data_IF_168654852164
#
_entry.id   IF_168654852164
#
_cell.length_a   1.000
_cell.length_b   1.000
_cell.length_c   1.000
_cell.angle_alpha   90.00
_cell.angle_beta   90.00
_cell.angle_gamma   90.00
#
_symmetry.space_group_name_H-M   'P 1'
#
loop_
_entity.id
_entity.type
_entity.pdbx_description
1 polymer ?
#
# COMPACT_ATOMS: atom_id res chain seq x y z
N UNK A 1 -1.34 -21.98 -33.17
CA UNK A 1 -1.58 -21.03 -32.86
C UNK A 1 0.22 -21.49 -31.87
N UNK A 2 0.86 -20.25 -32.02
CA UNK A 2 2.65 -20.21 -31.81
C UNK A 2 2.23 -21.09 -29.76
N UNK A 3 3.09 -21.97 -29.65
CA UNK A 3 2.97 -22.30 -28.15
C UNK A 3 3.72 -21.18 -27.50
N UNK A 4 3.19 -20.77 -26.00
CA UNK A 4 3.88 -20.05 -25.55
C UNK A 4 5.17 -21.09 -24.93
N UNK A 5 6.51 -20.29 -24.90
CA UNK A 5 7.32 -21.12 -24.43
C UNK A 5 8.13 -19.78 -22.81
N UNK A 6 8.20 -21.31 -22.44
CA UNK A 6 8.60 -20.50 -20.81
C UNK A 6 10.43 -20.72 -20.97
N UNK A 7 10.88 -20.02 -20.24
CA UNK A 7 12.26 -19.75 -20.30
C UNK A 7 12.77 -20.61 -19.11
N UNK A 8 14.06 -22.01 -18.96
CA UNK A 8 14.27 -22.56 -17.94
C UNK A 8 15.32 -22.14 -17.37
N UNK A 9 14.76 -21.39 -15.39
CA UNK A 9 15.54 -21.42 -14.97
C UNK A 9 16.82 -22.56 -14.26
N UNK A 10 17.41 -22.47 -13.42
CA UNK A 10 18.18 -23.13 -12.80
C UNK A 10 17.48 -23.72 -11.48
N UNK A 11 16.37 -22.62 -10.76
CA UNK A 11 15.48 -23.23 -9.97
C UNK A 11 14.29 -24.26 -10.49
N UNK A 12 13.88 -24.21 -11.57
CA UNK A 12 12.93 -24.81 -12.23
C UNK A 12 14.13 -26.21 -12.78
N UNK A 13 15.13 -26.17 -13.32
CA UNK A 13 15.71 -27.64 -13.61
C UNK A 13 15.83 -28.26 -12.50
N UNK A 14 16.57 -27.54 -11.35
CA UNK A 14 16.51 -27.69 -9.91
C UNK A 14 15.40 -28.81 -9.51
N UNK A 15 14.20 -28.00 -9.36
CA UNK A 15 13.40 -28.53 -8.62
C UNK A 15 12.27 -29.76 -9.26
N UNK A 16 12.84 -30.04 -11.11
CA UNK A 16 12.45 -30.91 -11.93
C UNK A 16 13.17 -32.43 -11.48
N UNK A 17 14.96 -32.26 -11.41
CA UNK A 17 15.94 -32.71 -10.97
C UNK A 17 15.05 -33.57 -9.58
N UNK A 18 15.14 -33.15 -8.68
CA UNK A 18 14.74 -33.52 -7.66
C UNK A 18 13.60 -34.10 -6.97
N UNK A 19 12.79 -33.44 -7.44
CA UNK A 19 11.21 -34.57 -7.44
C UNK A 19 10.87 -35.44 -8.50
N UNK A 20 11.93 -35.39 -9.58
CA UNK A 20 11.68 -36.80 -10.33
C UNK A 20 12.28 -38.07 -9.71
N UNK A 21 13.69 -37.40 -9.20
CA UNK A 21 14.95 -38.86 -7.75
C UNK A 21 13.93 -39.22 -7.26
N UNK A 22 13.31 -38.23 -6.05
CA UNK A 22 12.32 -38.17 -5.00
C UNK A 22 11.59 -39.61 -5.37
N UNK A 23 10.63 -39.52 -7.00
CA UNK A 23 9.99 -40.71 -7.20
C UNK A 23 10.42 -42.01 -7.68
N UNK A 24 12.12 -42.18 -8.07
CA UNK A 24 12.85 -42.65 -8.16
C UNK A 24 12.31 -42.95 -9.88
N UNK A 25 11.89 -42.28 -10.91
CA UNK A 25 11.71 -42.63 -11.93
C UNK A 25 13.15 -41.66 -12.90
N UNK A 26 13.47 -42.00 -14.14
CA UNK A 26 14.58 -42.01 -14.81
C UNK A 26 13.89 -40.44 -15.78
N UNK A 27 15.04 -39.55 -16.11
CA UNK A 27 14.94 -38.93 -17.16
C UNK A 27 13.88 -39.43 -18.28
N UNK A 28 14.24 -40.70 -18.75
CA UNK A 28 13.76 -40.91 -19.96
C UNK A 28 12.12 -41.59 -19.56
N UNK A 29 12.30 -42.27 -18.32
CA UNK A 29 10.87 -42.61 -17.87
C UNK A 29 9.64 -41.39 -18.15
N UNK A 30 9.89 -39.89 -17.14
CA UNK A 30 9.27 -38.95 -17.70
C UNK A 30 8.88 -38.53 -18.58
N UNK A 31 9.94 -38.46 -19.45
CA UNK A 31 9.46 -38.02 -20.86
C UNK A 31 8.75 -38.59 -21.56
N UNK A 32 8.67 -40.22 -21.58
CA UNK A 32 7.94 -41.22 -21.98
C UNK A 32 6.01 -40.65 -21.43
N UNK A 33 6.60 -40.65 -20.22
CA UNK A 33 4.56 -40.37 -19.34
C UNK A 33 4.14 -38.89 -19.74
N UNK A 34 5.14 -37.79 -19.74
CA UNK A 34 4.54 -36.49 -20.43
C UNK A 34 3.69 -36.72 -22.10
N UNK A 35 4.01 -37.71 -22.66
CA UNK A 35 3.56 -37.95 -23.60
C UNK A 35 4.00 -36.93 -25.03
N UNK A 36 3.75 -36.59 -26.37
CA UNK A 36 3.97 -35.63 -27.36
C UNK A 36 5.10 -36.55 -27.84
N UNK A 37 5.71 -37.24 -28.01
CA UNK A 37 6.71 -37.48 -28.82
C UNK A 37 7.67 -37.25 -29.08
N UNK A 38 7.97 -36.77 -28.01
CA UNK A 38 9.44 -36.12 -27.30
C UNK A 38 10.58 -37.48 -27.22
N UNK A 39 12.06 -36.68 -27.36
CA UNK A 39 12.66 -37.65 -27.59
C UNK A 39 13.70 -38.61 -26.74
N UNK A 40 13.83 -39.34 -26.25
CA UNK A 40 14.52 -40.09 -24.45
C UNK A 40 15.39 -38.99 -24.24
N UNK A 41 16.26 -38.04 -25.03
CA UNK A 41 16.90 -37.15 -24.49
C UNK A 41 16.16 -35.97 -23.68
N UNK A 42 15.48 -35.85 -24.49
CA UNK A 42 14.34 -34.67 -24.32
C UNK A 42 14.67 -33.62 -22.89
N UNK A 43 14.00 -34.28 -22.11
CA UNK A 43 14.02 -34.37 -20.39
C UNK A 43 15.83 -34.25 -20.33
N UNK A 44 16.47 -34.93 -20.45
CA UNK A 44 17.71 -34.81 -20.05
C UNK A 44 19.01 -33.92 -20.67
N UNK A 45 18.16 -33.18 -21.63
CA UNK A 45 18.58 -31.91 -22.58
C UNK A 45 18.08 -31.13 -21.48
N UNK A 46 17.01 -30.71 -20.99
CA UNK A 46 16.52 -30.17 -20.07
C UNK A 46 17.39 -30.12 -18.80
N UNK A 47 17.91 -31.01 -18.70
CA UNK A 47 18.45 -31.23 -16.90
C UNK A 47 20.04 -30.67 -16.99
N UNK A 48 20.38 -31.10 -18.31
CA UNK A 48 21.44 -30.80 -18.23
C UNK A 48 22.14 -29.21 -19.21
N UNK A 49 21.06 -28.75 -19.02
CA UNK A 49 21.06 -27.02 -19.82
C UNK A 49 21.28 -26.77 -20.67
N UNK A 50 21.09 -27.60 -21.86
CA UNK A 50 21.45 -27.52 -23.04
C UNK A 50 19.83 -27.01 -24.11
N UNK A 51 18.68 -27.23 -23.39
CA UNK A 51 17.32 -26.46 -23.93
C UNK A 51 17.17 -25.14 -23.38
N UNK A 52 16.84 -24.39 -23.66
CA UNK A 52 16.98 -23.22 -22.70
C UNK A 52 15.06 -22.62 -22.32
N UNK A 53 14.73 -23.62 -22.85
CA UNK A 53 12.77 -22.50 -23.53
C UNK A 53 11.97 -24.37 -23.48
N UNK A 54 10.57 -24.03 -22.68
CA UNK A 54 9.89 -25.46 -22.72
C UNK A 54 8.64 -24.98 -22.85
N UNK A 55 7.93 -25.26 -23.62
CA UNK A 55 6.40 -24.98 -23.75
C UNK A 55 5.29 -25.07 -22.40
N UNK A 56 4.10 -24.19 -22.53
CA UNK A 56 3.74 -24.11 -21.10
C UNK A 56 3.04 -25.46 -20.80
N UNK A 57 2.72 -26.48 -21.98
CA UNK A 57 1.71 -27.54 -21.81
C UNK A 57 2.41 -28.44 -21.47
N UNK A 58 3.81 -28.93 -21.85
CA UNK A 58 4.63 -29.91 -21.81
C UNK A 58 5.39 -29.46 -20.50
N UNK A 59 5.79 -28.14 -19.82
CA UNK A 59 5.90 -28.04 -18.30
C UNK A 59 5.04 -28.43 -17.43
N UNK A 60 3.38 -27.68 -17.41
CA UNK A 60 2.13 -28.25 -16.83
C UNK A 60 2.27 -29.98 -16.71
N UNK A 61 2.63 -30.55 -17.87
CA UNK A 61 2.08 -32.48 -18.10
C UNK A 61 3.69 -32.54 -17.45
N UNK A 62 4.77 -32.01 -17.14
CA UNK A 62 6.07 -32.36 -16.03
C UNK A 62 5.18 -32.60 -14.70
N UNK A 63 4.51 -31.20 -14.11
CA UNK A 63 4.80 -31.20 -13.00
C UNK A 63 3.34 -32.25 -12.84
N UNK A 64 2.43 -32.29 -13.49
CA UNK A 64 1.07 -33.09 -12.90
C UNK A 64 1.62 -34.71 -12.86
N UNK A 65 2.62 -34.74 -13.58
CA UNK A 65 3.40 -36.10 -13.20
C UNK A 65 4.44 -36.29 -11.92
N UNK A 66 5.02 -35.25 -11.63
CA UNK A 66 5.46 -35.19 -10.60
C UNK A 66 5.02 -35.09 -8.69
N UNK A 67 3.58 -34.19 -9.26
CA UNK A 67 3.07 -34.15 -7.81
C UNK A 67 1.50 -35.09 -7.99
N UNK A 68 1.43 -36.19 -8.75
CA UNK A 68 0.53 -37.35 -9.15
C UNK A 68 -0.59 -36.70 -9.31
N UNK A 69 -0.79 -35.27 -9.02
CA UNK A 69 -2.08 -34.80 -9.27
C UNK A 69 -3.08 -34.79 -10.85
N UNK A 70 -4.09 -34.92 -10.95
CA UNK A 70 -4.80 -34.73 -12.68
C UNK A 70 -5.53 -33.15 -12.71
N UNK A 71 -5.27 -32.28 -11.67
CA UNK A 71 -5.63 -31.14 -11.51
C UNK A 71 -4.88 -30.17 -12.37
N UNK A 72 -4.68 -29.55 -13.48
CA UNK A 72 -3.80 -28.62 -13.88
C UNK A 72 -3.47 -27.61 -12.73
N UNK A 73 -4.38 -26.97 -11.86
CA UNK A 73 -4.13 -25.40 -11.39
C UNK A 73 -3.28 -26.24 -10.29
N UNK A 74 -3.46 -27.65 -9.68
CA UNK A 74 -2.14 -27.28 -8.49
C UNK A 74 -0.82 -27.57 -9.35
N UNK A 75 -0.70 -28.13 -10.35
CA UNK A 75 0.83 -27.89 -11.37
C UNK A 75 1.20 -26.70 -11.80
N UNK A 76 0.26 -26.11 -12.21
CA UNK A 76 0.16 -24.36 -12.38
C UNK A 76 0.95 -23.57 -11.59
N UNK A 77 0.14 -23.78 -10.12
CA UNK A 77 0.54 -23.14 -8.66
C UNK A 77 2.09 -23.06 -8.48
N UNK A 78 2.43 -24.86 -8.45
CA UNK A 78 3.95 -24.91 -7.96
C UNK A 78 4.63 -24.15 -8.95
N UNK A 79 4.53 -24.20 -10.46
CA UNK A 79 5.08 -23.69 -11.37
C UNK A 79 5.29 -22.39 -11.08
N UNK A 80 4.29 -21.29 -11.27
CA UNK A 80 4.44 -20.07 -10.87
C UNK A 80 5.32 -19.82 -9.69
N UNK A 81 5.16 -20.83 -8.27
CA UNK A 81 6.06 -19.95 -7.13
C UNK A 81 7.45 -20.46 -7.48
N UNK A 82 7.76 -21.69 -8.49
CA UNK A 82 9.24 -22.07 -8.28
C UNK A 82 9.67 -20.45 -9.52
N UNK A 83 8.95 -20.50 -10.78
CA UNK A 83 9.13 -18.74 -11.94
C UNK A 83 9.14 -17.65 -10.81
N UNK A 84 8.43 -17.83 -9.96
CA UNK A 84 7.84 -16.19 -9.69
C UNK A 84 7.28 -15.35 -10.75
N UNK A 85 6.62 -16.21 -11.91
CA UNK A 85 5.79 -15.52 -12.55
C UNK A 85 4.31 -16.27 -12.88
N UNK A 86 3.11 -15.20 -12.96
CA UNK A 86 1.85 -15.86 -13.25
C UNK A 86 2.17 -16.68 -14.76
N UNK A 87 1.80 -18.10 -15.00
CA UNK A 87 1.31 -18.86 -16.11
C UNK A 87 0.02 -19.25 -16.53
N UNK A 88 -0.85 -19.31 -15.39
CA UNK A 88 -2.08 -19.91 -15.32
C UNK A 88 -2.75 -18.79 -16.16
N UNK A 89 -4.41 -18.80 -16.35
CA UNK A 89 -5.27 -17.98 -16.85
C UNK A 89 -5.74 -16.91 -15.77
N UNK A 90 -5.22 -17.19 -14.29
CA UNK A 90 -5.89 -16.74 -13.21
C UNK A 90 -4.76 -15.08 -12.64
N UNK A 91 -5.38 -14.28 -12.59
CA UNK A 91 -4.60 -13.20 -12.85
C UNK A 91 -3.62 -13.07 -11.06
N UNK A 92 -2.40 -13.26 -10.54
CA UNK A 92 -1.88 -13.51 -9.01
C UNK A 92 -1.47 -12.18 -9.01
N UNK A 93 -1.31 -11.93 -7.49
CA UNK A 93 -0.52 -10.63 -7.17
C UNK A 93 0.97 -10.96 -6.87
N UNK A 94 1.59 -9.68 -7.19
CA UNK A 94 3.34 -9.97 -6.97
C UNK A 94 3.48 -10.66 -5.82
N UNK A 95 3.01 -10.23 -4.44
CA UNK A 95 2.97 -11.06 -3.01
C UNK A 95 2.93 -11.99 -2.88
N UNK A 96 2.30 -12.43 -3.81
CA UNK A 96 2.00 -14.22 -3.62
C UNK A 96 2.97 -15.12 -4.67
N UNK A 97 3.88 -14.43 -5.06
CA UNK A 97 4.71 -14.76 -5.84
C UNK A 97 5.99 -15.09 -5.41
N UNK A 98 6.09 -13.66 -4.50
CA UNK A 98 7.87 -13.84 -3.93
C UNK A 98 7.94 -14.52 -2.80
N UNK A 99 9.14 -14.70 -1.78
CA UNK A 99 9.18 -15.63 -1.00
C UNK A 99 9.64 -14.07 0.32
N UNK A 100 8.66 -14.51 1.06
CA UNK A 100 8.28 -13.72 2.22
C UNK A 100 9.65 -14.14 3.54
N UNK A 101 10.52 -12.65 3.34
CA UNK A 101 11.47 -13.31 4.54
C UNK A 101 11.07 -13.73 5.69
N UNK A 102 12.17 -14.48 6.38
CA UNK A 102 11.76 -15.25 7.63
C UNK A 102 11.86 -14.35 8.84
N UNK A 103 12.41 -12.85 8.40
CA UNK A 103 12.38 -11.84 9.38
C UNK A 103 11.29 -11.32 9.70
N UNK A 104 9.98 -11.23 8.42
CA UNK A 104 8.47 -10.95 8.51
C UNK A 104 7.68 -12.02 8.34
N UNK A 105 8.20 -12.87 7.93
CA UNK A 105 7.05 -13.97 7.96
C UNK A 105 6.17 -14.52 8.74
N UNK A 106 6.72 -14.43 10.33
CA UNK A 106 6.06 -15.08 11.45
C UNK A 106 5.68 -13.45 12.16
N UNK A 107 5.16 -12.39 11.92
CA UNK A 107 4.92 -11.39 12.42
C UNK A 107 3.25 -11.22 12.02
N UNK A 108 2.59 -11.74 12.85
CA UNK A 108 0.95 -11.64 12.07
C UNK A 108 0.03 -10.29 12.65
N UNK A 109 0.76 -9.41 13.63
CA UNK A 109 -0.48 -8.53 14.11
C UNK A 109 0.16 -7.14 13.07
N UNK A 110 -0.44 -6.01 12.70
CA UNK A 110 -0.62 -5.15 11.67
C UNK A 110 -0.02 -4.02 12.02
N UNK A 111 0.12 -3.98 13.47
CA UNK A 111 1.04 -2.94 14.11
C UNK A 111 2.47 -3.17 14.48
N UNK A 112 2.86 -4.48 14.48
CA UNK A 112 3.85 -4.79 14.91
C UNK A 112 4.51 -4.66 13.54
N UNK A 113 3.64 -5.23 12.18
CA UNK A 113 3.94 -4.84 10.60
C UNK A 113 5.05 -3.51 9.79
N UNK A 114 3.98 -2.57 10.67
CA UNK A 114 4.18 -1.24 10.71
C UNK A 114 5.51 -0.53 11.39
N UNK A 115 5.17 -1.17 12.69
CA UNK A 115 6.54 -0.70 13.27
C UNK A 115 7.95 -1.59 12.60
N UNK A 116 8.39 -2.53 12.37
CA UNK A 116 9.13 -3.13 11.52
C UNK A 116 9.27 -2.11 10.12
N UNK A 117 8.04 -1.95 9.90
CA UNK A 117 8.51 -0.97 8.39
C UNK A 117 8.94 0.10 8.70
N UNK A 118 8.57 0.78 9.97
CA UNK A 118 9.39 2.24 10.58
C UNK A 118 11.11 2.60 10.69
N UNK A 119 11.15 1.12 11.31
CA UNK A 119 12.62 0.66 11.58
C UNK A 119 13.49 0.10 10.94
N UNK A 120 12.99 -0.48 9.14
CA UNK A 120 13.68 -0.82 8.23
C UNK A 120 13.47 0.77 7.20
N UNK A 121 12.72 1.24 7.35
CA UNK A 121 12.91 3.08 6.53
C UNK A 121 13.84 3.60 7.25
N UNK A 122 13.67 4.31 8.68
CA UNK A 122 14.11 5.34 9.04
C UNK A 122 15.77 4.91 9.84
N UNK A 123 15.96 3.72 10.27
CA UNK A 123 17.13 3.09 11.12
C UNK A 123 18.07 2.90 9.89
N UNK A 124 17.34 1.87 8.88
CA UNK A 124 18.48 1.04 8.13
C UNK A 124 18.33 1.35 6.68
N UNK A 125 17.16 1.77 5.51
CA UNK A 125 17.60 2.03 4.17
C UNK A 125 18.30 3.50 4.47
N UNK A 126 17.55 4.60 5.01
CA UNK A 126 17.42 6.08 4.73
C UNK A 126 18.61 6.72 4.99
N UNK A 127 19.79 6.06 5.87
CA UNK A 127 20.84 5.86 6.78
C UNK A 127 21.66 5.66 5.44
N UNK A 128 21.36 4.20 5.11
CA UNK A 128 22.31 3.64 4.04
C UNK A 128 22.28 4.47 3.03
N UNK A 129 21.06 5.35 2.78
CA UNK A 129 21.36 5.45 1.18
C UNK A 129 21.91 7.37 1.54
N UNK A 130 21.64 7.92 2.41
CA UNK A 130 22.25 8.95 2.69
C UNK A 130 23.89 8.94 2.98
N UNK A 131 24.52 8.02 3.09
CA UNK A 131 25.72 7.21 3.59
C UNK A 131 26.14 7.21 2.20
N UNK A 132 25.73 6.56 1.21
CA UNK A 132 26.08 6.22 0.21
C UNK A 132 26.39 7.00 -1.17
N UNK A 133 25.60 8.24 -1.09
CA UNK A 133 25.76 9.02 -1.74
C UNK A 133 26.69 10.58 -1.04
N UNK A 134 26.73 10.14 -0.15
CA UNK A 134 27.67 11.31 0.89
C UNK A 134 28.98 11.65 -0.30
N UNK A 135 29.28 10.07 -0.14
CA UNK A 135 30.79 9.96 -1.25
C UNK A 135 30.76 10.26 -2.24
N UNK A 136 29.97 10.48 -3.35
CA UNK A 136 29.46 10.72 -4.28
C UNK A 136 30.49 12.04 -4.88
N UNK A 137 30.70 11.57 -6.39
CA UNK A 137 30.84 12.70 -7.13
C UNK A 137 29.32 14.02 -7.79
N UNK A 138 29.51 15.01 -7.73
CA UNK A 138 28.11 15.76 -8.15
C UNK A 138 27.51 15.40 -9.48
N UNK A 139 28.55 14.36 -10.59
CA UNK A 139 27.44 13.94 -11.67
C UNK A 139 26.85 12.55 -11.05
N UNK A 140 27.54 11.41 -10.10
CA UNK A 140 27.24 10.85 -9.56
C UNK A 140 25.57 10.88 -8.52
N UNK A 141 25.86 12.00 -7.50
CA UNK A 141 24.55 12.41 -6.72
C UNK A 141 23.55 12.85 -7.63
N UNK A 142 23.70 13.53 -8.72
CA UNK A 142 22.90 13.64 -9.84
C UNK A 142 22.12 12.84 -10.26
N UNK A 143 22.64 11.57 -10.56
CA UNK A 143 22.08 10.33 -11.15
C UNK A 143 21.48 9.56 -9.94
N UNK A 144 22.02 9.53 -9.05
CA UNK A 144 21.31 8.93 -7.63
C UNK A 144 20.08 9.46 -7.40
N UNK A 145 20.25 10.74 -7.45
CA UNK A 145 18.49 11.74 -7.01
C UNK A 145 17.38 11.23 -8.18
N UNK A 146 18.05 11.30 -9.44
CA UNK A 146 17.11 10.68 -10.16
C UNK A 146 16.81 9.30 -10.19
N UNK A 147 17.46 8.01 -9.89
CA UNK A 147 16.94 6.68 -9.63
C UNK A 147 15.43 7.13 -8.75
N UNK A 148 16.56 8.05 -7.23
CA UNK A 148 15.51 7.89 -6.20
C UNK A 148 14.23 8.87 -6.55
N UNK A 149 14.14 10.04 -7.49
CA UNK A 149 12.91 10.18 -7.94
C UNK A 149 12.10 9.22 -8.88
N UNK A 150 12.78 8.18 -9.36
CA UNK A 150 11.77 7.22 -10.14
C UNK A 150 11.57 6.08 -9.57
N UNK A 151 12.34 5.87 -7.96
CA UNK A 151 11.59 5.10 -7.31
C UNK A 151 10.20 5.65 -6.36
N UNK A 152 10.52 6.78 -6.04
CA UNK A 152 9.45 7.82 -5.10
C UNK A 152 8.14 7.74 -6.29
N UNK A 153 8.35 7.92 -7.58
CA UNK A 153 7.39 8.14 -8.71
C UNK A 153 6.69 6.85 -9.03
N UNK A 154 7.41 5.35 -9.13
CA UNK A 154 7.11 4.03 -9.65
C UNK A 154 6.09 4.04 -7.61
N UNK A 155 6.40 4.04 -6.34
CA UNK A 155 5.34 3.93 -5.76
C UNK A 155 4.31 4.93 -5.24
N UNK A 156 4.47 6.45 -6.14
CA UNK A 156 3.30 7.22 -6.14
C UNK A 156 2.38 7.03 -6.89
N UNK A 157 2.67 6.21 -8.22
CA UNK A 157 1.83 5.95 -9.65
C UNK A 157 1.56 4.26 -9.77
N UNK A 158 2.24 3.51 -8.95
CA UNK A 158 2.09 2.19 -8.83
C UNK A 158 2.51 0.85 -8.27
N UNK A 159 2.48 1.17 -6.84
CA UNK A 159 2.92 0.45 -5.59
C UNK A 159 2.97 -0.95 -5.91
N UNK A 160 2.86 -2.07 -6.85
CA UNK A 160 2.49 -3.18 -7.47
C UNK A 160 3.93 -2.98 -8.15
N UNK A 161 3.94 -2.64 -9.11
CA UNK A 161 4.99 -2.71 -9.93
C UNK A 161 6.18 -2.22 -9.04
N UNK A 162 6.07 -1.32 -8.50
CA UNK A 162 7.66 -0.49 -7.68
C UNK A 162 7.63 -1.50 -6.59
N UNK A 163 6.99 -2.25 -5.99
CA UNK A 163 7.69 -3.47 -5.27
C UNK A 163 8.23 -4.84 -5.75
N UNK A 164 7.39 -5.03 -7.03
CA UNK A 164 7.85 -5.87 -7.77
C UNK A 164 9.56 -6.05 -7.87
N UNK A 165 9.82 -4.62 -8.61
CA UNK A 165 10.86 -3.94 -9.33
C UNK A 165 11.89 -4.03 -8.04
N UNK A 166 11.79 -3.77 -6.85
CA UNK A 166 12.24 -3.85 -5.54
C UNK A 166 12.59 -4.80 -5.07
N UNK A 167 11.90 -6.05 -5.01
CA UNK A 167 11.58 -7.48 -5.12
C UNK A 167 13.07 -8.20 -5.54
N UNK A 168 13.88 -7.17 -6.54
CA UNK A 168 14.79 -7.71 -7.34
C UNK A 168 15.92 -8.27 -6.27
N UNK A 169 16.71 -8.95 -5.93
CA UNK A 169 17.77 -9.07 -4.93
C UNK A 169 18.90 -9.02 -5.93
N UNK A 170 19.80 -7.57 -5.81
CA UNK A 170 20.21 -7.35 -7.08
C UNK A 170 22.07 -7.67 -5.87
N UNK A 171 21.73 -7.69 -4.58
CA UNK A 171 22.91 -8.22 -3.72
C UNK A 171 23.48 -9.86 -4.16
N UNK A 172 22.55 -10.55 -5.00
CA UNK A 172 23.03 -11.59 -5.18
C UNK A 172 24.14 -11.84 -6.61
N UNK A 173 24.37 -10.62 -7.33
CA UNK A 173 25.45 -10.50 -7.64
C UNK A 173 26.84 -10.02 -7.17
N UNK A 174 28.12 -11.35 -7.67
CA UNK A 174 28.91 -11.20 -7.02
C UNK A 174 29.95 -9.78 -7.24
N UNK A 175 30.13 -8.54 -6.65
CA UNK A 175 30.68 -7.62 -6.90
C UNK A 175 32.07 -8.16 -7.02
N UNK A 176 33.02 -8.73 -6.86
CA UNK A 176 35.04 -9.14 -7.06
C UNK A 176 34.24 -9.94 -8.75
N UNK A 177 33.42 -10.80 -9.03
CA UNK A 177 33.27 -10.89 -10.56
C UNK A 177 32.85 -9.33 -11.61
N UNK A 178 33.66 -9.07 -12.06
CA UNK A 178 33.63 -8.10 -12.80
C UNK A 178 32.78 -8.26 -14.16
N UNK A 179 32.70 -9.53 -14.64
CA UNK A 179 32.22 -9.53 -16.22
C UNK A 179 30.38 -9.74 -15.36
N UNK A 180 30.07 -10.66 -14.24
CA UNK A 180 28.92 -10.95 -13.82
C UNK A 180 28.67 -9.73 -13.20
N UNK A 181 28.99 -8.67 -12.78
CA UNK A 181 28.44 -7.29 -12.37
C UNK A 181 28.29 -6.27 -13.86
N UNK A 182 28.87 -5.94 -14.11
CA UNK A 182 28.98 -6.00 -15.77
C UNK A 182 27.39 -6.02 -16.50
N UNK A 183 27.75 -7.44 -16.64
CA UNK A 183 26.39 -8.41 -17.63
C UNK A 183 24.97 -7.74 -16.60
N UNK A 184 25.13 -8.02 -15.17
CA UNK A 184 24.13 -7.28 -14.54
C UNK A 184 23.75 -6.18 -14.57
N UNK A 185 24.61 -5.29 -14.49
CA UNK A 185 24.33 -3.63 -15.05
C UNK A 185 24.12 -3.37 -15.95
N UNK A 186 24.14 -4.06 -17.55
CA UNK A 186 23.73 -3.89 -18.61
C UNK A 186 22.55 -3.91 -18.80
N UNK A 187 21.89 -5.39 -17.96
CA UNK A 187 20.38 -5.92 -17.78
C UNK A 187 19.74 -4.93 -17.40
N UNK A 188 20.11 -3.85 -15.94
CA UNK A 188 19.11 -3.48 -15.09
C UNK A 188 18.91 -2.30 -15.76
N UNK A 189 20.49 -1.37 -16.74
CA UNK A 189 19.89 -0.17 -17.15
C UNK A 189 19.02 -0.48 -18.77
N UNK A 190 18.94 -2.03 -19.60
CA UNK A 190 18.14 -2.45 -20.32
C UNK A 190 17.15 -1.93 -20.25
N UNK A 191 16.81 -2.59 -18.74
CA UNK A 191 15.10 -2.52 -18.17
C UNK A 191 14.82 -1.04 -17.90
N UNK A 192 16.15 -0.53 -17.67
CA UNK A 192 15.69 0.80 -17.52
C UNK A 192 15.07 1.79 -18.47
N UNK A 193 15.92 1.45 -19.57
CA UNK A 193 15.87 2.02 -21.39
C UNK A 193 13.95 1.77 -21.71
N UNK A 194 13.69 0.24 -21.23
CA UNK A 194 12.58 -0.07 -21.73
C UNK A 194 11.70 0.49 -21.11
N UNK A 195 11.64 0.54 -19.93
CA UNK A 195 10.71 1.48 -19.11
C UNK A 195 10.66 3.03 -19.21
N UNK A 196 11.74 3.27 -19.26
CA UNK A 196 11.23 4.82 -19.16
C UNK A 196 10.86 5.12 -21.15
N UNK A 197 10.87 4.44 -21.86
CA UNK A 197 9.86 4.26 -23.34
C UNK A 197 8.67 4.05 -22.85
N UNK A 198 8.41 3.15 -21.90
CA UNK A 198 6.71 3.32 -21.35
C UNK A 198 6.43 4.43 -20.73
N UNK A 199 7.22 5.23 -20.36
CA UNK A 199 6.96 6.55 -19.17
C UNK A 199 6.52 7.87 -20.23
N UNK A 200 7.66 7.84 -21.56
CA UNK A 200 7.63 8.56 -22.83
C UNK A 200 6.60 8.72 -23.07
N UNK A 201 5.85 7.01 -23.63
CA UNK A 201 4.92 6.68 -24.81
C UNK A 201 3.65 7.41 -23.54
N UNK A 202 3.47 7.06 -22.42
CA UNK A 202 2.19 6.83 -21.84
C UNK A 202 2.61 8.50 -21.06
N UNK A 203 3.50 9.55 -21.03
CA UNK A 203 3.07 10.95 -20.54
C UNK A 203 2.88 11.10 -18.99
N UNK A 204 4.03 9.89 -18.77
CA UNK A 204 3.60 9.63 -17.24
C UNK A 204 4.50 10.48 -16.38
N UNK A 205 5.08 11.16 -16.55
CA UNK A 205 6.03 12.39 -15.68
C UNK A 205 4.98 13.40 -15.54
N UNK A 206 4.67 13.83 -16.78
CA UNK A 206 3.28 14.96 -16.61
C UNK A 206 1.93 14.71 -15.89
N UNK A 207 1.53 13.51 -15.91
CA UNK A 207 0.35 13.23 -15.50
C UNK A 207 0.26 12.95 -13.40
N UNK A 208 2.39 12.59 -13.41
CA UNK A 208 2.49 12.66 -12.04
C UNK A 208 2.77 13.80 -11.56
N UNK A 209 2.95 15.06 -12.21
CA UNK A 209 3.18 15.97 -11.53
C UNK A 209 1.38 17.02 -11.50
N UNK A 210 1.00 16.62 -12.49
CA UNK A 210 -0.52 17.17 -12.31
C UNK A 210 -1.34 16.72 -10.79
N UNK A 211 -0.76 15.35 -10.81
CA UNK A 211 -1.30 14.76 -9.57
C UNK A 211 -1.19 15.22 -8.62
N UNK A 212 0.42 15.36 -8.38
CA UNK A 212 0.89 16.39 -7.44
C UNK A 212 0.47 17.95 -6.78
N UNK A 213 0.35 18.40 -8.19
CA UNK A 213 -0.62 19.78 -7.86
C UNK A 213 -2.01 19.51 -7.39
N UNK A 214 -2.25 18.53 -7.83
CA UNK A 214 -3.81 18.25 -7.07
C UNK A 214 -4.18 17.61 -5.80
N UNK A 215 -3.01 17.39 -5.06
CA UNK A 215 -2.48 16.82 -4.13
C UNK A 215 -2.11 17.97 -3.15
N UNK A 216 -1.54 18.92 -3.28
CA UNK A 216 -1.07 20.41 -3.05
C UNK A 216 -2.19 20.94 -2.53
N UNK A 217 -3.07 21.12 -4.10
CA UNK A 217 -4.90 21.65 -4.36
C UNK A 217 -5.34 21.60 -2.82
N UNK A 218 -5.76 20.18 -2.98
CA UNK A 218 -6.57 19.20 -1.92
C UNK A 218 -5.86 19.59 -0.50
N UNK A 219 -4.71 19.12 -0.19
CA UNK A 219 -4.04 19.65 1.20
C UNK A 219 -4.42 20.93 1.50
N UNK A 220 -3.79 22.35 0.63
CA UNK A 220 -4.97 23.28 1.10
C UNK A 220 -5.82 23.80 1.43
N UNK A 221 -6.76 22.80 0.69
CA UNK A 221 -8.38 22.97 0.55
C UNK A 221 -8.57 22.12 2.38
N UNK A 222 -8.11 21.24 2.84
CA UNK A 222 -8.26 20.10 3.70
C UNK A 222 -8.36 21.00 5.06
N UNK A 223 -7.09 21.67 4.68
CA UNK A 223 -6.45 22.49 5.85
C UNK A 223 -7.52 23.62 5.99
N UNK A 224 -7.98 24.10 4.89
CA UNK A 224 -9.07 25.68 4.65
C UNK A 224 -10.51 25.33 5.37
N UNK A 225 -10.85 23.68 5.19
CA UNK A 225 -11.91 23.36 5.48
C UNK A 225 -11.63 22.77 7.41
N UNK A 226 -10.66 22.49 7.80
CA UNK A 226 -10.39 22.14 9.08
C UNK A 226 -10.52 24.02 9.87
N UNK A 227 -9.35 24.85 9.47
CA UNK A 227 -9.81 25.96 9.99
C UNK A 227 -11.29 26.59 9.84
N UNK A 228 -11.95 26.36 9.04
CA UNK A 228 -13.32 26.77 8.80
C UNK A 228 -13.98 25.97 10.02
N UNK A 229 -14.03 24.25 10.02
CA UNK A 229 -14.30 23.94 10.95
C UNK A 229 -14.20 24.44 12.50
N UNK A 230 -12.85 24.57 12.68
CA UNK A 230 -12.68 25.41 14.21
C UNK A 230 -13.60 26.91 14.57
N UNK A 231 -13.57 27.53 13.15
CA UNK A 231 -14.35 29.13 13.65
C UNK A 231 -15.89 28.82 13.31
N UNK A 232 -16.39 27.86 12.94
CA UNK A 232 -17.92 27.36 13.06
C UNK A 232 -17.94 26.41 14.67
N UNK A 233 -16.85 25.91 15.41
CA UNK A 233 -16.75 25.35 16.17
C UNK A 233 -17.24 26.16 17.37
N UNK A 234 -16.12 27.05 17.36
CA UNK A 234 -16.16 28.33 18.37
C UNK A 234 -17.56 29.08 18.24
N UNK A 235 -18.06 29.60 17.00
CA UNK A 235 -19.38 30.43 16.89
C UNK A 235 -20.22 29.77 17.64
N UNK A 236 -20.84 28.34 17.04
CA UNK A 236 -21.40 27.71 17.53
C UNK A 236 -21.49 27.49 18.89
N UNK A 237 -20.46 27.06 19.88
CA UNK A 237 -20.42 26.68 21.15
C UNK A 237 -20.86 27.88 21.83
N UNK A 238 -19.94 28.91 21.74
CA UNK A 238 -20.48 30.65 22.16
C UNK A 238 -22.46 30.73 21.75
N UNK A 239 -22.54 30.24 20.53
CA UNK A 239 -24.47 30.36 20.54
C UNK A 239 -25.16 29.37 21.36
N UNK A 240 -24.21 28.34 21.68
CA UNK A 240 -24.93 27.15 22.57
C UNK A 240 -25.22 27.75 23.95
N UNK A 241 -23.44 27.96 24.02
CA UNK A 241 -23.62 28.77 25.63
C UNK A 241 -24.71 30.00 25.85
N UNK A 242 -25.10 31.08 25.17
CA UNK A 242 -26.03 32.12 25.23
C UNK A 242 -27.50 31.20 24.76
N UNK A 243 -27.63 30.33 24.41
CA UNK A 243 -28.81 29.72 24.20
C UNK A 243 -29.01 28.62 25.97
N UNK A 244 -28.47 27.55 26.32
CA UNK A 244 -28.45 27.53 27.59
C UNK A 244 -29.09 28.23 28.47
N UNK A 245 -28.75 29.39 28.74
CA UNK A 245 -29.54 30.82 29.41
C UNK A 245 -30.46 31.01 29.26
N UNK A 246 -31.42 30.86 28.06
CA UNK A 246 -32.46 31.13 27.69
C UNK A 246 -33.64 30.21 28.56
N UNK A 247 -34.63 31.11 28.71
CA UNK A 247 -35.92 29.83 29.26
C UNK A 247 -36.52 28.99 28.13
N UNK A 248 -36.88 28.74 27.04
CA UNK A 248 -37.00 27.99 25.57
C UNK A 248 -35.56 28.06 24.71
N UNK A 249 -34.46 27.45 25.37
CA UNK A 249 -33.28 26.80 24.14
C UNK A 249 -33.60 26.23 22.63
N UNK A 250 -33.52 27.09 22.12
CA UNK A 250 -33.53 26.27 20.38
C UNK A 250 -31.91 25.28 19.85
N UNK A 251 -32.19 23.98 20.90
CA UNK A 251 -31.13 23.44 21.08
C UNK A 251 -31.28 22.22 19.85
N UNK A 252 -32.37 22.61 18.86
CA UNK A 252 -32.47 21.57 17.48
C UNK A 252 -31.76 22.14 16.83
N UNK A 253 -31.84 23.45 16.30
CA UNK A 253 -31.32 24.18 15.37
C UNK A 253 -29.70 23.93 15.67
N UNK A 254 -29.30 24.25 16.60
CA UNK A 254 -27.98 24.62 17.59
C UNK A 254 -27.48 22.91 16.93
N UNK A 255 -27.75 21.85 17.11
CA UNK A 255 -27.37 20.51 16.70
C UNK A 255 -27.13 20.08 15.47
N UNK A 256 -28.20 20.82 14.72
CA UNK A 256 -28.14 20.93 13.23
C UNK A 256 -27.17 21.46 12.41
N UNK A 257 -27.02 22.85 12.81
CA UNK A 257 -25.68 23.69 12.67
C UNK A 257 -24.28 22.84 13.12
N UNK A 258 -24.69 22.64 14.11
CA UNK A 258 -23.27 21.90 14.27
C UNK A 258 -22.42 20.40 14.05
N UNK A 259 -23.47 19.91 13.64
CA UNK A 259 -23.52 18.65 12.84
C UNK A 259 -22.91 18.88 11.39
N UNK A 260 -23.27 20.22 10.90
CA UNK A 260 -23.36 20.94 9.17
C UNK A 260 -22.27 21.31 9.32
N UNK A 261 -21.82 22.25 9.81
CA UNK A 261 -20.95 23.32 9.89
C UNK A 261 -19.62 22.83 10.43
N UNK A 262 -19.57 21.87 12.01
CA UNK A 262 -18.54 21.42 12.19
C UNK A 262 -17.98 19.95 12.00
N UNK A 263 -19.06 18.96 11.77
CA UNK A 263 -18.56 17.69 12.10
C UNK A 263 -18.39 17.15 10.27
N UNK A 264 -19.63 17.38 9.49
CA UNK A 264 -19.40 17.48 8.23
C UNK A 264 -18.15 18.25 7.40
N UNK A 265 -17.93 19.05 8.40
CA UNK A 265 -16.97 20.25 7.77
C UNK A 265 -15.27 19.19 7.90
N UNK A 266 -15.25 18.87 9.03
CA UNK A 266 -13.95 17.89 9.34
C UNK A 266 -14.18 16.47 8.73
N UNK A 267 -15.09 16.33 8.61
CA UNK A 267 -15.01 15.03 7.09
C UNK A 267 -14.89 15.12 5.98
N UNK A 268 -14.55 16.67 5.86
CA UNK A 268 -14.58 17.08 4.29
C UNK A 268 -12.78 17.18 4.12
N UNK A 269 -12.49 18.35 5.09
CA UNK A 269 -11.26 18.01 5.64
C UNK A 269 -10.22 16.68 6.08
N UNK A 270 -10.70 16.39 6.77
CA UNK A 270 -10.10 14.34 7.03
C UNK A 270 -11.29 13.42 6.19
N UNK A 271 -11.11 12.70 5.41
CA UNK A 271 -11.99 11.81 4.91
C UNK A 271 -11.98 10.58 5.65
N UNK A 272 -13.65 10.07 6.09
CA UNK A 272 -13.43 8.72 7.67
C UNK A 272 -13.45 9.27 8.52
N UNK A 273 -13.25 10.59 9.01
CA UNK A 273 -13.07 11.21 10.44
C UNK A 273 -14.98 10.68 11.57
N UNK A 274 -15.22 10.58 10.70
CA UNK A 274 -16.86 10.41 11.20
C UNK A 274 -17.08 8.57 11.68
N UNK A 275 -16.28 8.05 11.01
CA UNK A 275 -16.14 6.83 11.11
C UNK A 275 -15.18 6.34 12.13
N UNK A 276 -14.22 6.81 12.12
CA UNK A 276 -12.90 6.53 13.18
C UNK A 276 -13.12 7.29 14.48
N UNK A 277 -13.43 8.52 14.46
CA UNK A 277 -13.11 9.49 15.93
C UNK A 277 -14.38 10.17 16.10
N UNK A 278 -15.17 10.93 15.25
CA UNK A 278 -16.39 11.69 15.66
C UNK A 278 -17.67 10.65 15.78
N UNK A 279 -17.89 9.47 16.26
CA UNK A 279 -18.94 8.49 16.42
C UNK A 279 -20.19 8.90 16.55
N UNK A 280 -20.12 10.22 17.26
CA UNK A 280 -21.28 10.18 17.92
C UNK A 280 -21.83 11.40 17.10
N UNK A 281 -21.11 11.61 15.86
CA UNK A 281 -22.49 12.50 15.05
C UNK A 281 -24.16 12.88 15.12
N UNK A 282 -24.28 11.90 15.34
CA UNK A 282 -25.86 11.48 15.27
C UNK A 282 -26.30 11.40 16.72
N UNK A 283 -26.27 12.33 16.83
CA UNK A 283 -27.16 13.16 18.51
C UNK A 283 -28.61 12.80 18.29
N UNK A 284 -29.04 12.62 19.73
CA UNK A 284 -30.62 12.75 19.72
C UNK A 284 -31.11 13.17 20.84
N UNK A 285 -30.22 12.91 21.91
CA UNK A 285 -30.65 13.83 23.24
C UNK A 285 -28.71 15.00 24.14
N UNK A 286 -29.17 15.71 24.69
CA UNK A 286 -28.53 16.22 25.46
C UNK A 286 -27.14 15.62 25.76
N UNK A 287 -26.97 14.45 26.07
CA UNK A 287 -25.80 13.54 26.24
C UNK A 287 -25.45 12.90 25.33
N UNK A 288 -25.78 12.78 24.34
CA UNK A 288 -25.43 12.72 22.78
C UNK A 288 -24.40 13.71 22.39
N UNK A 289 -24.70 14.62 22.37
CA UNK A 289 -24.68 16.07 22.13
C UNK A 289 -23.28 16.68 23.00
N UNK A 290 -23.31 16.15 24.32
CA UNK A 290 -22.03 16.43 24.84
C UNK A 290 -20.62 15.76 24.60
N UNK A 291 -21.33 14.65 24.25
CA UNK A 291 -20.53 13.33 23.40
C UNK A 291 -19.59 13.92 22.62
N UNK A 292 -20.45 14.30 21.56
CA UNK A 292 -20.13 14.95 20.09
C UNK A 292 -19.29 15.79 20.35
N UNK A 293 -19.52 16.79 21.21
CA UNK A 293 -18.79 18.06 21.43
C UNK A 293 -17.06 17.60 21.77
N UNK A 294 -17.25 16.34 22.55
CA UNK A 294 -16.17 16.23 23.39
C UNK A 294 -15.10 15.51 22.46
N UNK A 295 -15.97 14.84 21.72
CA UNK A 295 -14.90 13.65 20.32
C UNK A 295 -14.79 14.99 19.35
N UNK A 296 -15.58 15.88 19.05
CA UNK A 296 -15.28 17.24 18.11
C UNK A 296 -13.53 17.86 19.21
N UNK A 297 -13.51 17.99 20.46
CA UNK A 297 -12.76 18.56 21.09
C UNK A 297 -11.20 18.04 20.88
N UNK A 298 -11.08 16.56 21.38
CA UNK A 298 -10.40 15.60 21.56
C UNK A 298 -9.81 15.66 19.76
N UNK A 299 -10.69 15.64 18.90
CA UNK A 299 -10.59 15.17 17.87
C UNK A 299 -9.01 16.89 17.58
N UNK A 300 -9.69 18.06 17.90
CA UNK A 300 -8.83 19.03 17.44
C UNK A 300 -7.39 19.18 18.26
N UNK A 301 -7.72 18.60 18.95
CA UNK A 301 -6.28 18.60 20.05
C UNK A 301 -5.33 17.11 19.44
N UNK A 302 -5.86 16.50 18.79
CA UNK A 302 -5.27 15.06 18.50
C UNK A 302 -4.21 15.75 17.01
N UNK A 303 -5.19 15.96 16.24
CA UNK A 303 -4.79 16.48 14.74
C UNK A 303 -4.69 18.36 14.70
N UNK A 304 -4.33 19.11 15.65
CA UNK A 304 -4.06 20.47 16.02
C UNK A 304 -2.72 20.43 15.06
N UNK A 305 -1.67 19.99 15.30
CA UNK A 305 -0.49 20.02 14.98
C UNK A 305 -0.34 20.16 12.90
N UNK A 306 -0.93 18.83 12.44
CA UNK A 306 -1.17 18.67 11.44
C UNK A 306 -1.72 19.25 10.52
N UNK A 307 -2.80 19.98 10.75
CA UNK A 307 -3.16 21.68 10.21
C UNK A 307 -2.92 22.74 11.09
N UNK A 308 -1.90 23.19 11.64
CA UNK A 308 -1.69 24.46 11.95
C UNK A 308 -2.42 25.15 12.92
N UNK A 309 -3.41 24.09 13.98
CA UNK A 309 -4.66 25.07 14.51
C UNK A 309 -4.17 25.64 15.50
N UNK A 310 -4.63 26.64 16.08
CA UNK A 310 -4.23 27.22 17.59
C UNK A 310 -5.00 26.07 18.63
N UNK A 311 -4.37 25.98 19.70
CA UNK A 311 -5.18 25.54 20.95
C UNK A 311 -6.78 25.61 21.03
N UNK A 312 -7.15 23.92 20.83
CA UNK A 312 -8.74 24.82 20.75
C UNK A 312 -9.21 25.49 22.45
N UNK A 313 -8.58 25.38 23.25
CA UNK A 313 -8.63 26.11 24.06
C UNK A 313 -8.34 27.18 24.39
N UNK A 314 -7.61 27.86 23.43
CA UNK A 314 -7.15 29.85 23.31
C UNK A 314 -8.30 29.67 22.31
N UNK A 315 -9.24 29.04 21.68
CA UNK A 315 -10.37 29.46 21.06
C UNK A 315 -11.45 29.33 21.42
N UNK A 316 -11.65 28.41 22.73
CA UNK A 316 -12.90 28.15 23.17
C UNK A 316 -12.18 27.59 25.25
N UNK A 317 -12.41 28.60 25.77
CA UNK A 317 -12.00 28.36 27.68
C UNK A 317 -13.55 27.25 27.85
N UNK A 318 -12.07 26.64 28.72
CA UNK A 318 -12.67 25.18 29.13
C UNK A 318 -13.59 25.14 30.10
N UNK A 319 -13.93 26.36 30.72
CA UNK A 319 -14.75 26.95 31.66
C UNK A 319 -16.06 26.59 31.12
N UNK A 320 -16.08 27.68 29.75
CA UNK A 320 -17.60 27.55 28.69
C UNK A 320 -17.71 26.11 28.44
N UNK A 321 -17.29 25.35 28.02
CA UNK A 321 -17.14 23.83 27.43
C UNK A 321 -17.70 22.89 28.62
N UNK A 322 -16.99 23.06 29.77
CA UNK A 322 -17.82 22.56 31.53
C UNK A 322 -19.27 23.13 31.41
N UNK A 323 -19.35 24.16 31.36
CA UNK A 323 -20.75 24.73 31.80
C UNK A 323 -22.04 24.19 30.74
N UNK A 324 -21.79 23.80 29.32
CA UNK A 324 -22.23 23.28 28.51
C UNK A 324 -22.78 21.96 28.73
N UNK A 325 -21.94 21.55 28.82
CA UNK A 325 -21.35 19.77 29.42
C UNK A 325 -22.19 19.67 30.51
N UNK A 326 -22.30 20.40 31.56
CA UNK A 326 -23.05 20.15 32.55
C UNK A 326 -24.42 20.56 32.44
N UNK A 327 -25.17 21.06 31.52
CA UNK A 327 -26.38 21.39 30.76
C UNK A 327 -26.69 20.83 30.34
N UNK A 328 -26.42 20.20 29.29
CA UNK A 328 -26.96 19.14 28.54
C UNK A 328 -26.61 17.96 28.68
N UNK A 329 -26.22 17.37 29.69
CA UNK A 329 -26.11 16.32 30.08
C UNK A 329 -27.21 15.92 30.83
N UNK A 330 -27.81 16.57 31.65
CA UNK A 330 -29.44 16.84 32.22
C UNK A 330 -30.34 17.30 31.18
N UNK A 331 -30.36 17.35 29.62
CA UNK A 331 -31.38 18.50 29.31
C UNK A 331 -32.89 17.36 28.68
N UNK A 332 -32.17 15.95 28.25
CA UNK A 332 -33.08 15.21 27.74
C UNK A 332 -33.16 15.34 26.43
N UNK A 333 -33.85 14.61 25.87
CA UNK A 333 -34.42 14.63 24.28
C UNK A 333 -33.99 16.28 23.81
N UNK A 334 -33.79 16.31 22.65
CA UNK A 334 -33.37 17.46 21.87
C UNK A 334 -34.53 17.37 20.62
N UNK A 335 -35.92 17.62 20.75
CA UNK A 335 -36.68 17.97 19.92
C UNK A 335 -37.14 19.02 19.19
N UNK A 336 -37.60 18.75 17.41
CA UNK A 336 -37.56 20.11 16.88
C UNK A 336 -38.88 21.12 17.29
N UNK A 337 -38.48 22.28 17.12
CA UNK A 337 -38.99 23.20 17.93
C UNK A 337 -41.08 23.52 17.04
N UNK A 338 -41.33 22.97 16.54
CA UNK A 338 -42.79 22.90 16.01
C UNK A 338 -43.84 21.61 16.35
N UNK A 339 -43.72 21.45 17.79
CA UNK A 339 -44.72 20.85 18.12
C UNK A 339 -45.40 21.15 19.60
N UNK A 340 -45.62 22.07 18.89
CA UNK A 340 -46.92 22.51 19.61
C UNK A 340 -48.62 22.74 18.61
#
# INVERSE_FOLDING_TARGET
MASEKIAITNALRLDIIERRKDMGISSYDLSEQVGNGHSKFWLQNIENGKTKKITKDDLIKIYMILEETDDPDDAIDTVEQILKQTIGNDEREWYELIDISDNFSEIYEEDDLMDSLDELLDDQLIPQIRNTIFGMSTNQKQAALTALQHLYYSVYKDSDLAFALLGIPVYGVKELDESEHTTALNDLLALYAKFNDLSMKNDSINTIREWQKRDEYYDSLYKEWIHTALDNFKRIIFKLHKEIHKKNPDLFSIKREFTTDVSFMIERGQPNVLKHYLKSWQTHTGKDLTTHIKECVNWFLGFGEEYDLPSIFEVVPQDILNEIYNYLDNYGEIKPTNYE
#
